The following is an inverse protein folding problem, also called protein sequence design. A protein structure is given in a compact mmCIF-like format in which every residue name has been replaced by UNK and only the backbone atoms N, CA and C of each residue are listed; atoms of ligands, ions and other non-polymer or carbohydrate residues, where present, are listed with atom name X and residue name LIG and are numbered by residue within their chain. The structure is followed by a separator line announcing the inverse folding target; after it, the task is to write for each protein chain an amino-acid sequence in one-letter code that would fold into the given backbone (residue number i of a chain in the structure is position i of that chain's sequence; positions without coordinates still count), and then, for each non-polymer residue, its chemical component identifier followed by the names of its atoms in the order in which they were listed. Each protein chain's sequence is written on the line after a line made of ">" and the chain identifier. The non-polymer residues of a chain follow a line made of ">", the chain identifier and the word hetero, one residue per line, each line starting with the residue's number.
data_IF_998080235320
#
_entry.id   IF_998080235320
#
_cell.length_a   1.000
_cell.length_b   1.000
_cell.length_c   1.000
_cell.angle_alpha   90.00
_cell.angle_beta   90.00
_cell.angle_gamma   90.00
#
_symmetry.space_group_name_H-M   'P 1'
#
loop_
_entity.id
_entity.type
_entity.pdbx_description
1 polymer ?
#
# COMPACT_ATOMS: atom_id res chain seq x y z
N UNK A 1 19.03 2.24 -17.11
CA UNK A 1 17.67 1.51 -16.54
C UNK A 1 16.64 2.90 -15.87
N UNK A 2 15.15 1.98 -16.88
CA UNK A 2 14.03 3.37 -16.70
C UNK A 2 13.72 4.04 -15.29
N UNK A 3 13.46 5.23 -15.04
CA UNK A 3 13.07 5.86 -14.00
C UNK A 3 12.00 5.13 -13.11
N UNK A 4 11.54 4.36 -13.77
CA UNK A 4 10.24 3.77 -13.14
C UNK A 4 10.59 3.08 -12.10
N UNK A 5 11.16 2.24 -12.46
CA UNK A 5 11.45 1.22 -11.48
C UNK A 5 12.16 1.85 -10.43
N UNK A 6 12.87 3.17 -10.20
CA UNK A 6 13.60 3.27 -8.82
C UNK A 6 12.47 3.78 -7.82
N UNK A 7 11.36 4.28 -7.09
CA UNK A 7 10.70 4.00 -6.35
C UNK A 7 10.26 3.08 -5.41
N UNK A 8 10.47 2.07 -6.11
CA UNK A 8 10.59 0.23 -5.74
C UNK A 8 11.82 -0.30 -5.35
N UNK A 9 12.51 0.17 -5.95
CA UNK A 9 13.78 -0.05 -5.66
C UNK A 9 14.52 0.65 -4.26
N UNK A 10 14.23 1.93 -4.41
CA UNK A 10 14.29 2.54 -2.84
C UNK A 10 13.48 2.17 -2.00
N UNK A 11 12.16 1.68 -2.56
CA UNK A 11 11.37 1.15 -0.90
C UNK A 11 12.06 -0.43 -0.54
N UNK A 12 12.66 -0.96 -1.69
CA UNK A 12 12.80 -2.26 -1.06
C UNK A 12 14.03 -2.27 -0.68
N UNK A 13 15.38 -1.27 -0.60
CA UNK A 13 16.27 -0.71 0.13
C UNK A 13 15.69 -0.48 1.18
N UNK A 14 15.08 0.33 1.57
CA UNK A 14 14.46 0.91 2.72
C UNK A 14 13.79 -0.13 3.77
N UNK A 15 13.00 -1.42 3.11
CA UNK A 15 12.56 -2.27 4.31
C UNK A 15 13.76 -3.17 4.30
N UNK A 16 14.81 -3.49 3.65
CA UNK A 16 15.54 -4.22 4.35
C UNK A 16 16.88 -3.74 5.08
N UNK A 17 17.16 -2.35 4.84
CA UNK A 17 17.58 -1.74 5.92
C UNK A 17 16.97 -1.03 7.24
N UNK A 18 15.68 -1.25 7.29
CA UNK A 18 15.23 -1.20 8.68
C UNK A 18 14.46 -2.57 9.01
N UNK A 19 14.76 -3.70 8.32
CA UNK A 19 14.83 -4.73 8.98
C UNK A 19 16.14 -5.04 9.77
N UNK A 20 17.03 -4.92 8.82
CA UNK A 20 18.30 -5.01 9.48
C UNK A 20 18.57 -4.27 10.90
N UNK A 21 18.31 -2.94 10.93
CA UNK A 21 17.98 -2.13 11.93
C UNK A 21 17.27 -2.49 13.39
N UNK A 22 15.91 -2.80 12.43
CA UNK A 22 15.19 -3.74 13.91
C UNK A 22 15.78 -4.62 14.71
N UNK A 23 16.93 -5.55 13.79
CA UNK A 23 17.14 -6.98 14.28
C UNK A 23 18.54 -6.19 15.31
N UNK A 24 19.42 -5.45 15.01
CA UNK A 24 19.85 -4.79 16.19
C UNK A 24 19.35 -4.10 17.17
N UNK A 25 18.14 -3.45 17.28
CA UNK A 25 17.51 -3.52 18.14
C UNK A 25 16.72 -4.22 19.16
N UNK A 26 16.30 -5.11 18.30
CA UNK A 26 16.16 -6.66 19.04
C UNK A 26 16.96 -7.09 20.20
N UNK A 27 18.32 -6.67 20.16
CA UNK A 27 18.83 -7.14 20.85
C UNK A 27 19.28 -6.78 21.92
N UNK A 28 18.22 -4.94 22.77
CA UNK A 28 18.25 -4.53 22.96
C UNK A 28 17.01 -4.40 23.94
N UNK A 29 16.47 -5.35 24.12
CA UNK A 29 15.29 -5.99 24.73
C UNK A 29 13.88 -5.10 24.01
N UNK A 30 13.14 -4.24 25.21
CA UNK A 30 12.24 -3.28 24.39
C UNK A 30 12.33 -2.45 23.10
N UNK A 31 13.41 -1.95 22.71
CA UNK A 31 13.87 -0.86 22.28
C UNK A 31 12.94 -0.94 20.43
N UNK A 32 12.90 -2.41 20.00
CA UNK A 32 12.84 -2.64 18.69
C UNK A 32 11.18 -2.71 18.72
N UNK A 33 10.30 -3.01 19.62
CA UNK A 33 8.59 -2.70 20.19
C UNK A 33 8.60 -1.07 19.97
N UNK A 34 9.15 -0.16 20.96
CA UNK A 34 9.61 1.53 21.26
C UNK A 34 9.39 2.14 19.87
N UNK A 35 10.92 1.27 19.13
CA UNK A 35 10.92 2.30 17.75
C UNK A 35 10.04 2.27 16.60
N UNK A 36 9.71 0.62 16.42
CA UNK A 36 8.61 -0.43 15.07
C UNK A 36 7.81 -0.66 15.58
N UNK A 37 6.84 -0.71 16.32
CA UNK A 37 5.71 -1.16 16.61
C UNK A 37 4.70 -0.26 16.89
N UNK A 38 3.54 -0.06 15.84
CA UNK A 38 2.63 0.95 16.48
C UNK A 38 1.54 0.55 16.83
N UNK A 39 1.44 0.95 18.46
CA UNK A 39 0.58 0.54 19.56
C UNK A 39 -0.49 1.44 20.07
N UNK A 40 -1.66 1.40 20.11
CA UNK A 40 -2.48 2.64 20.86
C UNK A 40 -1.99 2.76 22.22
N UNK A 41 -2.35 3.90 22.65
CA UNK A 41 -2.69 5.37 21.60
C UNK A 41 -1.71 5.51 20.77
N UNK A 42 -2.06 5.76 19.63
CA UNK A 42 -1.57 6.25 18.09
C UNK A 42 -0.52 7.14 18.27
N UNK A 43 -1.39 8.27 19.12
CA UNK A 43 -0.34 9.61 19.56
C UNK A 43 1.19 9.74 20.60
N UNK A 44 0.97 8.42 21.41
CA UNK A 44 1.98 8.31 22.24
C UNK A 44 3.68 8.03 21.69
N UNK A 45 3.56 7.55 20.12
CA UNK A 45 4.87 7.07 19.76
C UNK A 45 4.72 7.39 18.37
N UNK A 46 4.53 9.02 17.73
CA UNK A 46 3.98 9.20 16.18
C UNK A 46 5.26 8.76 15.44
N UNK A 47 6.48 8.50 15.34
CA UNK A 47 7.29 8.26 14.55
C UNK A 47 7.13 6.31 13.78
N UNK A 48 6.46 5.98 14.85
CA UNK A 48 5.91 4.49 15.27
C UNK A 48 4.71 4.93 13.92
N UNK A 49 4.03 5.59 13.01
CA UNK A 49 3.63 5.66 12.16
C UNK A 49 4.19 5.50 10.95
N UNK A 50 4.94 6.02 10.78
CA UNK A 50 6.46 5.91 9.51
C UNK A 50 7.18 4.38 9.80
N UNK A 51 7.42 4.10 10.94
CA UNK A 51 8.69 3.34 11.32
C UNK A 51 8.05 2.04 11.20
N UNK A 52 6.83 1.34 11.56
CA UNK A 52 5.91 0.57 11.30
C UNK A 52 5.81 -0.08 9.85
N UNK A 53 5.79 0.75 9.26
CA UNK A 53 5.09 0.79 7.69
C UNK A 53 6.70 0.19 6.92
N UNK A 54 7.73 0.12 7.45
CA UNK A 54 9.48 -0.55 6.85
C UNK A 54 9.53 -1.96 8.03
N UNK A 55 8.98 -1.88 9.00
CA UNK A 55 9.21 -2.78 10.11
C UNK A 55 8.67 -4.17 9.44
N UNK A 56 9.69 -5.33 10.09
CA UNK A 56 8.67 -6.41 9.51
C UNK A 56 8.90 -7.86 10.86
N UNK A 57 8.03 -8.36 11.22
CA UNK A 57 7.88 -9.05 12.24
C UNK A 57 8.83 -10.60 11.88
N UNK A 58 9.21 -10.74 10.89
CA UNK A 58 9.90 -12.12 10.56
C UNK A 58 10.42 -11.90 9.29
N UNK A 59 11.75 -12.85 8.75
CA UNK A 59 12.43 -12.43 7.36
C UNK A 59 11.11 -13.24 6.53
N UNK A 60 10.20 -14.18 6.69
CA UNK A 60 9.51 -14.42 5.94
C UNK A 60 8.15 -13.41 5.82
N UNK A 61 8.00 -12.85 6.55
CA UNK A 61 6.92 -11.36 6.33
C UNK A 61 7.55 -10.43 5.32
N UNK A 62 8.42 -10.42 5.49
CA UNK A 62 9.48 -8.78 4.82
C UNK A 62 9.51 -9.86 3.43
N UNK A 63 9.78 -11.13 3.52
CA UNK A 63 9.91 -11.31 1.94
C UNK A 63 8.65 -11.36 1.10
N UNK A 64 7.66 -12.10 1.67
CA UNK A 64 5.91 -11.71 1.17
C UNK A 64 5.90 -10.41 0.43
N UNK A 65 6.40 -9.80 1.85
CA UNK A 65 5.92 -8.01 1.19
C UNK A 65 7.15 -7.52 0.00
N UNK A 66 8.34 -7.84 0.40
CA UNK A 66 9.12 -7.27 -0.88
C UNK A 66 8.66 -8.00 -2.69
N UNK A 67 8.49 -8.97 -2.42
CA UNK A 67 8.10 -10.04 -3.58
C UNK A 67 6.66 -9.30 -4.14
N UNK A 68 5.74 -9.17 -3.09
CA UNK A 68 4.25 -8.37 -3.31
C UNK A 68 4.67 -7.08 -4.19
N UNK A 69 5.95 -6.11 -3.15
CA UNK A 69 6.34 -4.91 -3.87
C UNK A 69 6.84 -4.68 -5.05
N UNK A 70 7.55 -5.88 -5.41
CA UNK A 70 8.87 -5.82 -6.49
C UNK A 70 7.56 -6.24 -7.80
N UNK A 71 6.47 -7.03 -7.63
CA UNK A 71 5.17 -7.03 -8.55
C UNK A 71 4.58 -5.89 -8.96
N UNK A 72 3.91 -5.06 -7.75
CA UNK A 72 2.45 -4.17 -8.12
C UNK A 72 3.50 -3.01 -8.15
N UNK A 73 4.79 -2.87 -7.54
CA UNK A 73 5.05 -0.94 -7.46
C UNK A 73 5.93 -0.80 -9.01
N UNK A 74 6.72 -1.73 -10.02
CA UNK A 74 7.11 -0.74 -10.78
C UNK A 74 5.67 -1.02 -11.74
N UNK A 75 4.43 -1.22 -11.41
CA UNK A 75 3.61 -0.96 -12.19
C UNK A 75 2.88 0.58 -11.92
N UNK A 76 2.87 0.61 -10.94
CA UNK A 76 2.72 1.76 -10.23
C UNK A 76 3.48 3.23 -10.40
N UNK A 77 4.94 2.64 -10.46
CA UNK A 77 6.09 3.96 -10.70
C UNK A 77 5.99 4.22 -11.94
N UNK A 78 5.44 3.59 -13.27
CA UNK A 78 5.19 3.90 -14.12
C UNK A 78 4.41 5.10 -14.56
N UNK A 79 3.50 5.41 -13.36
CA UNK A 79 2.56 6.23 -13.10
C UNK A 79 3.03 7.68 -12.55
N UNK A 80 3.77 7.44 -11.90
CA UNK A 80 3.79 8.26 -10.69
C UNK A 80 5.16 8.81 -10.68
N UNK A 81 5.13 9.88 -9.67
CA UNK A 81 7.08 10.59 -9.73
C UNK A 81 7.14 9.68 -8.30
N UNK A 82 8.70 9.56 -8.39
CA UNK A 82 9.32 9.26 -7.23
C UNK A 82 8.63 9.51 -5.53
N UNK A 83 8.57 11.02 -5.56
CA UNK A 83 7.56 11.94 -4.66
C UNK A 83 6.45 11.21 -4.19
N UNK A 84 5.38 11.16 -5.17
CA UNK A 84 4.23 10.76 -4.60
C UNK A 84 4.22 9.34 -4.61
N UNK A 85 5.17 8.29 -4.81
CA UNK A 85 5.44 6.71 -5.01
C UNK A 85 5.32 6.64 -3.26
N UNK A 86 6.28 7.73 -2.92
CA UNK A 86 7.23 7.46 -1.55
C UNK A 86 5.76 8.31 -0.29
N UNK A 87 4.87 9.09 -0.62
CA UNK A 87 4.23 9.92 0.01
C UNK A 87 2.90 8.83 -0.15
N UNK A 88 2.50 8.26 -0.63
CA UNK A 88 0.95 7.20 -0.81
C UNK A 88 1.78 6.14 -0.60
N UNK A 89 2.80 5.32 -0.11
CA UNK A 89 3.11 4.07 0.34
C UNK A 89 3.26 4.69 1.80
N UNK A 90 3.83 5.58 2.31
CA UNK A 90 3.83 5.69 3.88
C UNK A 90 2.46 5.92 3.92
N UNK A 91 2.22 7.14 3.26
CA UNK A 91 0.70 7.64 3.90
C UNK A 91 -0.40 6.69 4.05
N UNK A 92 -0.93 5.84 3.17
CA UNK A 92 -1.64 4.49 3.06
C UNK A 92 -0.88 3.54 4.03
N UNK A 93 0.47 2.83 4.37
CA UNK A 93 0.87 2.09 4.95
C UNK A 93 0.72 3.01 6.43
N UNK A 94 0.95 3.94 7.05
CA UNK A 94 0.63 4.63 8.05
C UNK A 94 -1.23 4.64 8.87
N UNK A 95 -2.00 5.13 7.64
CA UNK A 95 -3.42 4.83 7.90
C UNK A 95 -4.43 3.40 8.15
N UNK A 96 -3.45 2.70 7.15
CA UNK A 96 -3.95 0.93 7.38
C UNK A 96 -3.30 0.52 8.80
N UNK A 97 -2.53 1.23 9.55
CA UNK A 97 -1.88 0.56 10.90
C UNK A 97 -2.75 1.48 11.70
N UNK A 98 -3.32 2.67 11.62
CA UNK A 98 -4.25 3.08 12.57
C UNK A 98 -5.59 2.09 12.70
N UNK A 99 -5.78 1.94 11.15
CA UNK A 99 -7.15 1.74 10.83
C UNK A 99 -7.38 0.31 11.76
N UNK A 100 -5.48 -0.85 11.46
CA UNK A 100 -5.52 -2.12 12.64
C UNK A 100 -5.93 -1.85 13.86
N UNK A 101 -4.69 -0.60 14.64
CA UNK A 101 -4.84 -0.39 16.11
C UNK A 101 -6.01 -0.11 16.52
N UNK A 102 -6.52 0.94 15.80
CA UNK A 102 -8.24 1.59 16.13
C UNK A 102 -9.26 0.89 16.19
N UNK A 103 -9.53 0.07 14.81
CA UNK A 103 -10.64 -0.38 14.96
C UNK A 103 -10.88 -1.99 15.18
N UNK A 104 -9.64 -2.84 14.82
CA UNK A 104 -8.94 -3.69 14.93
C UNK A 104 -9.05 -4.34 16.32
N UNK A 105 -8.69 -3.01 17.47
CA UNK A 105 -8.75 -3.25 18.58
C UNK A 105 -9.72 -2.89 19.54
N UNK A 106 -10.94 -2.78 18.28
CA UNK A 106 -12.49 -3.31 18.81
C UNK A 106 -12.96 -4.75 18.84
N UNK A 107 -12.30 -5.29 17.70
CA UNK A 107 -12.61 -6.60 17.16
C UNK A 107 -11.96 -7.98 18.01
N UNK A 108 -10.89 -7.50 18.68
CA UNK A 108 -9.96 -8.60 19.34
C UNK A 108 -9.03 -7.73 20.13
N UNK A 109 -8.55 -8.16 20.58
CA UNK A 109 -6.95 -7.63 21.76
C UNK A 109 -6.29 -6.89 21.24
N UNK A 110 -6.14 -6.28 21.76
CA UNK A 110 -5.24 -4.93 21.27
C UNK A 110 -3.75 -5.47 21.04
N UNK A 111 -3.43 -5.14 19.57
CA UNK A 111 -2.01 -5.75 19.34
C UNK A 111 -1.44 -4.70 18.18
N UNK A 112 0.12 -5.19 19.26
CA UNK A 112 1.12 -3.87 17.95
C UNK A 112 0.99 -4.33 16.46
N UNK A 113 1.00 -3.47 15.84
CA UNK A 113 1.36 -3.61 13.91
C UNK A 113 2.32 -2.98 13.64
N UNK A 114 2.86 -3.90 12.84
CA UNK A 114 4.16 -3.69 11.83
C UNK A 114 4.19 -4.26 10.33
N UNK A 115 4.71 -3.93 9.45
CA UNK A 115 4.62 -4.39 8.08
C UNK A 115 4.29 -3.54 7.07
N UNK A 116 4.39 -3.76 5.61
CA UNK A 116 4.42 -3.09 4.86
C UNK A 116 3.04 -3.26 3.87
N UNK A 117 2.47 -4.09 4.53
CA UNK A 117 1.42 -5.08 3.40
C UNK A 117 0.09 -4.21 2.83
N UNK A 118 -0.24 -2.99 4.17
CA UNK A 118 -1.06 -2.23 3.99
C UNK A 118 -0.94 -1.44 3.15
N UNK A 119 0.55 -1.03 2.61
CA UNK A 119 0.70 0.26 1.56
C UNK A 119 0.73 -0.91 0.44
N UNK A 120 1.23 -2.06 0.29
CA UNK A 120 1.41 -2.75 -0.78
C UNK A 120 -0.02 -3.20 -1.22
N UNK A 121 -0.77 -3.43 -0.21
CA UNK A 121 -2.51 -3.69 -0.98
C UNK A 121 -2.98 -2.34 -1.38
N UNK A 122 -2.63 -1.38 -0.68
CA UNK A 122 -2.86 -0.11 -1.33
C UNK A 122 -2.66 0.32 -2.29
N UNK A 123 -1.01 0.23 -2.98
CA UNK A 123 -0.40 0.08 -4.44
C UNK A 123 -1.54 -1.01 -5.53
N UNK A 124 -1.62 -2.29 -4.71
CA UNK A 124 -2.38 -3.27 -5.50
C UNK A 124 -4.07 -3.00 -5.75
N UNK A 125 -4.65 -2.07 -4.63
CA UNK A 125 -6.09 -1.38 -5.17
C UNK A 125 -6.31 0.02 -5.75
N UNK A 126 -4.99 0.43 -5.72
CA UNK A 126 -4.63 1.66 -6.85
C UNK A 126 -4.71 1.02 -8.26
N UNK A 127 -3.71 -0.22 -8.50
CA UNK A 127 -3.90 -0.64 -10.24
C UNK A 127 -5.21 -1.45 -10.44
N UNK A 128 -6.05 -2.13 -9.93
CA UNK A 128 -7.08 -2.25 -9.62
C UNK A 128 -8.43 -1.57 -10.02
N UNK A 129 -8.39 -0.50 -9.38
CA UNK A 129 -9.66 0.58 -9.63
C UNK A 129 -8.90 1.70 -10.52
N UNK A 130 -7.30 2.11 -11.16
CA UNK A 130 -7.06 2.93 -11.66
C UNK A 130 -6.62 2.56 -13.13
N UNK A 131 -6.57 1.29 -13.63
CA UNK A 131 -7.07 0.56 -15.30
C UNK A 131 -8.11 0.46 -15.67
N UNK A 132 -7.99 1.05 -16.87
CA UNK A 132 -9.31 1.14 -18.12
C UNK A 132 -9.49 -0.38 -18.27
N UNK A 133 -8.86 -1.29 -18.09
CA UNK A 133 -9.54 -2.74 -18.30
C UNK A 133 -9.85 -3.53 -17.25
N UNK A 134 -9.39 -3.05 -16.14
CA UNK A 134 -10.23 -3.27 -15.02
C UNK A 134 -11.72 -2.31 -14.67
N UNK A 135 -11.64 -1.06 -15.42
CA UNK A 135 -12.83 -0.19 -15.21
C UNK A 135 -13.82 -0.53 -16.20
N UNK A 136 -13.57 -1.02 -17.08
CA UNK A 136 -14.47 -1.60 -18.52
C UNK A 136 -14.87 -3.09 -18.08
N UNK A 137 -14.01 -3.83 -17.50
CA UNK A 137 -14.55 -5.30 -16.51
C UNK A 137 -15.47 -4.95 -15.76
N UNK A 138 -15.10 -4.45 -14.74
CA UNK A 138 -16.21 -3.53 -13.61
C UNK A 138 -17.16 -3.51 -14.20
N UNK A 139 -17.26 -2.69 -15.32
CA UNK A 139 -18.50 -1.61 -15.69
C UNK A 139 -19.22 -2.78 -17.02
N UNK A 140 -18.59 -4.03 -17.31
CA UNK A 140 -19.71 -5.17 -17.60
C UNK A 140 -20.25 -5.73 -17.12
N UNK A 141 -19.38 -5.86 -15.31
CA UNK A 141 -19.75 -7.12 -14.65
C UNK A 141 -21.17 -6.36 -13.77
N UNK A 142 -22.45 -6.61 -14.24
CA UNK A 142 -23.34 -5.85 -13.18
C UNK A 142 -23.74 -6.56 -12.14
N UNK A 143 -22.23 -6.42 -11.09
CA UNK A 143 -22.01 -7.06 -9.81
C UNK A 143 -23.19 -6.51 -9.01
N UNK A 144 -23.89 -7.13 -8.50
CA UNK A 144 -24.68 -6.39 -7.02
C UNK A 144 -23.65 -6.23 -6.28
N UNK A 145 -23.87 -4.84 -4.94
CA UNK A 145 -22.57 -4.39 -4.02
C UNK A 145 -22.52 -5.21 -3.52
N UNK A 146 -23.33 -6.48 -3.02
CA UNK A 146 -23.56 -7.25 -2.13
C UNK A 146 -22.18 -8.55 -2.43
N UNK A 147 -22.21 -8.83 -3.71
CA UNK A 147 -21.11 -9.63 -4.62
C UNK A 147 -19.71 -9.44 -4.27
N UNK A 148 -19.75 -7.58 -4.67
CA UNK A 148 -18.39 -7.04 -4.86
C UNK A 148 -18.51 -6.59 -3.08
N UNK A 149 -18.77 -7.04 -2.30
CA UNK A 149 -18.43 -6.48 -0.75
C UNK A 149 -17.62 -8.25 -0.50
N UNK A 150 -18.21 -9.30 -1.05
CA UNK A 150 -17.87 -10.56 -0.57
C UNK A 150 -16.55 -10.67 -1.55
N UNK A 151 -16.63 -10.78 -2.40
CA UNK A 151 -15.24 -10.75 -3.28
C UNK A 151 -14.26 -9.82 -2.77
N UNK A 152 -14.38 -8.72 -2.56
CA UNK A 152 -13.47 -7.63 -1.44
C UNK A 152 -13.46 -8.49 -0.20
N UNK A 153 -13.74 -9.12 0.68
CA UNK A 153 -14.08 -9.56 1.71
C UNK A 153 -12.80 -10.72 1.40
N UNK A 154 -12.62 -12.09 0.29
CA UNK A 154 -12.35 -12.81 -0.09
C UNK A 154 -10.81 -12.33 -0.58
N UNK A 155 -10.69 -11.60 -1.08
CA UNK A 155 -9.27 -10.77 -1.76
C UNK A 155 -8.69 -10.27 -0.76
N UNK A 156 -8.93 -9.88 0.58
CA UNK A 156 -8.37 -9.35 1.23
C UNK A 156 -8.20 -10.16 2.47
N UNK A 157 -9.05 -11.24 3.10
CA UNK A 157 -8.35 -12.68 3.72
C UNK A 157 -7.86 -13.41 3.20
N UNK A 158 -7.91 -14.26 1.84
CA UNK A 158 -6.81 -14.40 1.02
C UNK A 158 -5.16 -13.79 1.23
N UNK A 159 -5.25 -12.79 0.66
CA UNK A 159 -4.00 -12.02 0.65
C UNK A 159 -3.75 -11.78 2.09
N UNK A 160 -4.45 -11.65 3.21
CA UNK A 160 -3.58 -11.82 4.64
C UNK A 160 -3.55 -13.06 5.07
N UNK A 161 -4.04 -14.16 4.54
CA UNK A 161 -3.85 -15.48 5.01
C UNK A 161 -2.08 -16.08 4.21
N UNK A 162 -2.26 -15.31 3.16
CA UNK A 162 -0.78 -15.66 1.66
C UNK A 162 -0.17 -14.73 2.94
N UNK A 163 -0.04 -13.52 3.00
CA UNK A 163 0.98 -12.83 3.83
C UNK A 163 1.57 -12.62 4.86
N UNK A 164 0.88 -13.29 5.69
CA UNK A 164 1.06 -12.87 7.09
C UNK A 164 1.01 -14.15 7.97
N UNK A 165 -0.24 -15.30 7.86
CA UNK A 165 -0.97 -16.28 8.28
C UNK A 165 -2.00 -15.64 9.40
N UNK A 166 -2.62 -17.01 10.09
CA UNK A 166 -3.23 -16.75 10.96
C UNK A 166 -2.96 -15.74 11.99
N UNK A 167 -4.06 -14.59 12.36
CA UNK A 167 -4.10 -13.58 13.22
C UNK A 167 -3.51 -12.35 12.70
N UNK A 168 -3.02 -12.27 11.43
CA UNK A 168 -2.08 -10.71 10.67
C UNK A 168 -3.77 -9.71 10.54
N UNK A 169 -2.78 -8.87 10.45
CA UNK A 169 -3.96 -7.55 10.57
C UNK A 169 -4.86 -7.05 9.22
N UNK A 170 -5.92 -7.88 9.45
CA UNK A 170 -6.80 -7.95 8.51
C UNK A 170 -7.69 -7.07 8.08
N UNK A 171 -8.12 -5.71 9.17
CA UNK A 171 -8.23 -4.54 8.89
C UNK A 171 -7.45 -3.77 8.82
N UNK A 172 -6.13 -3.60 9.15
CA UNK A 172 -5.11 -3.09 8.23
C UNK A 172 -5.10 -3.05 6.66
N UNK A 173 -5.44 -4.73 6.21
CA UNK A 173 -5.06 -5.02 5.17
C UNK A 173 -6.70 -4.27 4.02
N UNK A 174 -7.85 -4.62 4.87
CA UNK A 174 -9.02 -4.10 4.62
C UNK A 174 -9.07 -2.55 3.93
N UNK A 175 -8.29 -2.07 5.41
CA UNK A 175 -7.95 -0.71 5.37
C UNK A 175 -7.44 -0.10 3.44
N UNK A 176 -5.76 -1.05 4.31
CA UNK A 176 -5.40 -0.28 2.98
C UNK A 176 -5.78 -0.42 1.56
N UNK A 177 -5.98 -1.49 1.31
CA UNK A 177 -6.68 -2.04 -0.45
C UNK A 177 -7.84 -0.44 -0.56
N UNK A 178 -8.52 -0.58 0.56
CA UNK A 178 -9.71 0.49 0.23
C UNK A 178 -8.87 1.80 -0.09
N UNK A 179 -8.20 2.60 0.33
CA UNK A 179 -7.75 3.52 0.52
C UNK A 179 -6.93 3.69 -1.31
N UNK A 180 -6.39 2.25 -1.21
CA UNK A 180 -5.69 1.93 -3.36
C UNK A 180 -6.82 2.05 -3.69
N UNK A 181 -7.98 1.31 -4.28
CA UNK A 181 -9.32 1.31 -4.57
C UNK A 181 -9.61 2.95 -4.80
N UNK A 182 -10.05 3.62 -3.60
CA UNK A 182 -10.62 5.15 -3.38
C UNK A 182 -9.43 5.99 -4.63
N UNK A 183 -7.97 5.84 -4.36
CA UNK A 183 -7.12 6.58 -4.62
C UNK A 183 -6.80 6.45 -6.49
N UNK A 184 -6.99 5.08 -6.57
CA UNK A 184 -7.21 4.68 -8.31
C UNK A 184 -8.35 4.99 -8.65
N UNK A 185 -9.15 5.57 -8.35
CA UNK A 185 -10.24 5.88 -9.19
C UNK A 185 -10.77 7.51 -9.19
N UNK A 186 -9.18 8.19 -8.09
CA UNK A 186 -9.62 9.35 -8.39
C UNK A 186 -8.50 9.80 -8.90
N UNK A 187 -7.55 8.44 -10.10
CA UNK A 187 -6.15 8.94 -10.51
C UNK A 187 -5.43 10.18 -9.75
N UNK A 188 -5.03 9.44 -8.04
CA UNK A 188 -4.14 10.40 -7.59
C UNK A 188 -2.76 10.51 -7.83
N UNK A 189 -2.53 9.14 -8.07
CA UNK A 189 -1.00 8.69 -8.70
C UNK A 189 -0.57 9.36 -9.69
N UNK A 190 -1.36 9.52 -10.86
CA UNK A 190 -1.09 9.70 -12.42
C UNK A 190 -0.83 10.90 -12.42
N UNK A 191 0.15 11.16 -13.32
CA UNK A 191 0.93 12.45 -13.50
C UNK A 191 0.36 12.53 -14.90
N UNK A 192 -0.08 13.92 -15.65
CA UNK A 192 -0.56 14.44 -16.58
C UNK A 192 0.16 14.61 -17.48
N UNK A 193 1.57 13.71 -17.91
CA UNK A 193 1.83 13.58 -19.01
C UNK A 193 1.49 12.87 -19.66
N UNK A 194 0.24 11.52 -20.01
CA UNK A 194 -0.54 11.11 -20.77
C UNK A 194 -1.25 11.86 -21.66
N UNK A 195 -1.92 13.19 -21.34
CA UNK A 195 -3.02 14.16 -22.01
C UNK A 195 -2.24 14.20 -23.55
N UNK A 196 -2.71 13.53 -24.59
CA UNK A 196 -2.71 13.56 -26.20
C UNK A 196 -2.74 15.30 -26.37
N UNK A 197 -1.98 16.22 -26.34
CA UNK A 197 -1.56 17.62 -26.89
C UNK A 197 -2.75 17.04 -28.06
N UNK A 198 -3.60 18.04 -27.64
CA UNK A 198 -4.57 18.27 -29.01
C UNK A 198 -4.00 19.45 -30.07
N UNK A 199 -3.88 18.57 -30.84
CA UNK A 199 -3.35 19.08 -32.54
C UNK A 199 -4.02 20.17 -32.51
N UNK A 200 -3.69 21.63 -32.11
CA UNK A 200 -4.68 22.39 -33.37
C UNK A 200 -4.24 22.46 -34.43
N UNK A 201 -4.92 21.51 -35.12
CA UNK A 201 -4.34 21.44 -36.66
C UNK A 201 -5.61 22.13 -37.35
N UNK A 202 -5.11 23.09 -38.20
CA UNK A 202 -5.79 24.03 -38.82
C UNK A 202 -6.78 25.13 -38.99
N UNK A 203 -6.36 26.01 -38.33
CA UNK A 203 -6.94 27.66 -39.16
C UNK A 203 -6.21 28.57 -39.47
N UNK A 204 -5.90 27.86 -40.92
CA UNK A 204 -4.82 28.87 -41.66
C UNK A 204 -4.99 28.29 -43.08
N UNK A 205 -6.01 28.91 -43.52
CA UNK A 205 -6.28 28.49 -45.26
C UNK A 205 -7.23 29.05 -45.60
N UNK A 206 -7.66 29.91 -46.00
CA UNK A 206 -8.32 30.59 -46.85
C UNK A 206 -8.81 31.97 -46.98
N UNK A 207 -7.90 32.53 -47.98
CA UNK A 207 -7.48 33.75 -48.18
C UNK A 207 -7.83 33.74 -49.55
#
# INVERSE_FOLDING_TARGET
>A
MPLAGRPTVQTLVALAVVFLIQQVAGLFGALEAVLFVLYGPVGARPWALVTSVYAHASLPHLLGNAVALAVVGPLVARRTTTLRFHSFFVVTGALAGVGEVVVGGFLGPPRGVLGASGAVLALFGYLLAGNVVSTRLLDRLTLSPRVLLVVFGVVVVGLTLLASGPGSAVVGHATGLALGLVAGRLRLLDTQSGRPKRRDSDRSGFA
#
